data_IF_498939204856
#
_entry.id   IF_498939204856
#
_cell.length_a   1.000
_cell.length_b   1.000
_cell.length_c   1.000
_cell.angle_alpha   90.00
_cell.angle_beta   90.00
_cell.angle_gamma   90.00
#
_symmetry.space_group_name_H-M   'P 1'
#
loop_
_entity.id
_entity.type
_entity.pdbx_description
1 polymer ?
#
# COMPACT_ATOMS: atom_id res chain seq x y z
N UNK A 1 -4.57 -5.20 -5.12
CA UNK A 1 -3.75 -5.01 -4.35
C UNK A 1 -3.40 -6.04 -3.52
N UNK A 2 -2.52 -6.45 -2.20
CA UNK A 2 -2.25 -7.30 -0.94
C UNK A 2 -3.47 -7.02 -0.16
N UNK A 3 -4.01 -7.81 0.72
CA UNK A 3 -5.07 -7.87 1.48
C UNK A 3 -4.70 -7.41 2.61
N UNK A 4 -3.35 -7.15 3.31
CA UNK A 4 -2.81 -6.47 4.37
C UNK A 4 -2.73 -4.78 3.79
N UNK A 5 -3.17 -4.39 2.43
CA UNK A 5 -2.90 -3.11 1.55
C UNK A 5 -4.48 -2.58 2.16
N UNK A 6 -5.66 -3.71 1.47
CA UNK A 6 -7.02 -3.07 1.14
C UNK A 6 -7.52 -3.17 2.79
N UNK A 7 -6.92 -4.21 3.68
CA UNK A 7 -7.88 -3.71 4.86
C UNK A 7 -7.22 -2.26 5.93
N UNK A 8 -5.76 -1.39 5.18
CA UNK A 8 -5.57 -0.53 5.73
C UNK A 8 -6.41 0.80 5.10
N UNK A 9 -6.57 0.42 3.86
CA UNK A 9 -7.20 1.68 3.14
C UNK A 9 -9.21 1.31 3.67
N UNK A 10 -9.83 -0.11 3.87
CA UNK A 10 -10.60 -0.43 4.96
C UNK A 10 -11.04 0.42 6.17
N UNK A 11 -10.15 0.16 6.66
CA UNK A 11 -9.46 0.94 8.07
C UNK A 11 -10.15 2.62 7.91
N UNK A 12 -9.07 3.13 7.16
CA UNK A 12 -9.48 4.83 7.01
C UNK A 12 -10.62 4.50 6.54
N UNK A 13 -11.37 4.75 5.47
CA UNK A 13 -12.78 4.25 4.63
C UNK A 13 -13.78 4.66 5.75
N UNK A 14 -13.49 3.22 6.81
CA UNK A 14 -14.66 3.21 8.30
C UNK A 14 -14.39 3.99 9.62
N UNK A 15 -13.24 5.39 8.97
CA UNK A 15 -13.11 6.72 10.05
C UNK A 15 -12.14 6.22 11.38
N UNK A 16 -11.49 4.62 11.05
CA UNK A 16 -10.70 4.18 11.75
C UNK A 16 -9.48 5.02 11.72
N UNK A 17 -8.27 4.41 12.74
CA UNK A 17 -7.15 5.41 12.67
C UNK A 17 -5.79 4.00 12.42
N UNK A 18 -4.60 4.04 11.78
CA UNK A 18 -3.76 3.25 11.48
C UNK A 18 -2.86 3.51 12.89
N UNK A 19 -2.00 2.48 12.90
CA UNK A 19 -0.80 2.25 13.85
C UNK A 19 0.41 3.06 12.81
N UNK A 20 1.49 4.16 13.27
CA UNK A 20 2.59 4.55 12.88
C UNK A 20 2.93 3.35 11.47
N UNK A 21 3.35 2.26 12.33
CA UNK A 21 3.58 1.75 10.82
C UNK A 21 2.88 1.03 9.91
N UNK A 22 1.13 1.10 10.12
CA UNK A 22 0.24 0.84 8.82
C UNK A 22 0.34 1.97 8.34
N UNK A 23 0.41 3.39 8.74
CA UNK A 23 0.37 4.24 7.57
C UNK A 23 1.71 4.89 7.09
N UNK A 24 2.72 4.10 7.32
CA UNK A 24 4.20 4.13 6.88
C UNK A 24 4.03 3.09 5.86
N UNK A 25 3.66 2.01 5.73
CA UNK A 25 3.46 0.83 4.79
C UNK A 25 2.25 1.16 4.05
N UNK A 26 0.95 2.03 4.29
CA UNK A 26 0.39 2.20 3.20
C UNK A 26 1.28 2.87 2.30
N UNK A 27 1.11 4.07 2.72
CA UNK A 27 2.05 5.34 2.02
C UNK A 27 3.18 5.10 1.15
N UNK A 28 4.02 4.29 1.71
CA UNK A 28 5.69 3.88 1.28
C UNK A 28 4.90 2.69 -0.19
N UNK A 29 4.22 1.85 0.15
CA UNK A 29 3.46 1.01 -1.04
C UNK A 29 2.82 1.45 -1.43
N UNK A 30 1.58 2.43 -1.38
CA UNK A 30 1.05 3.52 -2.72
C UNK A 30 2.04 4.37 -3.78
N UNK A 31 2.57 5.13 -3.47
CA UNK A 31 3.97 6.36 -3.13
C UNK A 31 5.12 4.54 -4.27
N UNK A 32 5.09 3.67 -4.11
CA UNK A 32 5.44 2.77 -5.04
C UNK A 32 5.39 2.05 -6.11
N UNK A 33 3.69 1.87 -5.90
CA UNK A 33 2.50 1.54 -6.99
C UNK A 33 2.24 2.73 -7.63
N UNK A 34 2.88 3.86 -7.77
CA UNK A 34 2.53 4.84 -8.57
C UNK A 34 1.47 5.61 -8.37
N UNK A 35 1.38 5.47 -7.13
CA UNK A 35 -0.16 6.89 -6.36
C UNK A 35 0.43 8.22 -6.48
N UNK A 36 -0.11 9.24 -7.04
CA UNK A 36 0.13 10.79 -6.39
C UNK A 36 0.14 10.85 -5.06
N UNK A 37 0.86 11.84 -4.79
CA UNK A 37 0.91 12.01 -3.39
C UNK A 37 -0.13 12.66 -2.70
N UNK A 38 -0.85 13.90 -3.32
CA UNK A 38 -2.52 14.02 -3.05
C UNK A 38 -3.76 12.83 -3.28
N UNK A 39 -3.85 11.94 -3.69
CA UNK A 39 -4.32 11.01 -3.77
C UNK A 39 -3.99 9.81 -2.55
N UNK A 40 -2.84 10.20 -2.44
CA UNK A 40 -2.05 9.07 -0.65
C UNK A 40 -2.90 9.91 0.27
N UNK A 41 -2.67 11.40 0.12
CA UNK A 41 -3.26 12.75 1.41
C UNK A 41 -5.02 11.79 1.54
N UNK A 42 -5.51 11.84 0.12
CA UNK A 42 -7.05 11.81 0.15
C UNK A 42 -7.43 10.34 0.67
N UNK A 43 -6.81 9.13 0.71
CA UNK A 43 -7.17 8.12 1.99
C UNK A 43 -7.22 8.43 3.17
N UNK A 44 -6.45 9.30 3.43
CA UNK A 44 -6.25 9.34 5.01
C UNK A 44 -7.45 10.79 5.62
N UNK A 45 -8.00 11.26 4.25
CA UNK A 45 -8.71 12.20 5.04
C UNK A 45 -10.41 11.75 6.06
N UNK A 46 -10.16 10.50 5.81
CA UNK A 46 -11.39 9.94 6.48
C UNK A 46 -11.33 9.55 7.43
N UNK A 47 -9.94 9.88 8.08
CA UNK A 47 -9.51 9.49 9.43
C UNK A 47 -9.72 10.22 10.62
N UNK A 48 -10.12 9.39 12.05
CA UNK A 48 -10.57 10.23 12.62
C UNK A 48 -9.74 11.00 13.73
N UNK A 49 -8.25 10.60 13.39
CA UNK A 49 -7.28 11.54 13.83
C UNK A 49 -6.52 12.37 12.61
N UNK A 50 -7.13 12.53 11.61
CA UNK A 50 -6.50 13.61 10.05
C UNK A 50 -6.19 14.72 10.61
N UNK A 51 -4.90 15.03 10.15
CA UNK A 51 -4.42 16.12 10.27
C UNK A 51 -3.85 16.55 9.13
N UNK A 52 -3.88 17.72 8.17
CA UNK A 52 -3.62 17.97 6.73
C UNK A 52 -2.03 17.88 6.56
N UNK A 53 -2.13 18.47 7.37
CA UNK A 53 -0.73 19.60 7.68
C UNK A 53 0.58 18.69 8.00
N UNK A 54 0.15 17.40 8.87
CA UNK A 54 1.19 15.99 9.14
C UNK A 54 1.56 15.40 8.20
N UNK A 55 0.08 14.80 7.45
CA UNK A 55 -0.05 13.81 6.41
C UNK A 55 1.01 14.38 5.36
N UNK A 56 0.28 15.23 4.74
CA UNK A 56 1.13 15.99 3.61
C UNK A 56 3.00 15.71 4.04
N UNK A 57 2.87 16.27 5.23
CA UNK A 57 4.44 16.36 5.01
C UNK A 57 5.38 14.91 5.35
N UNK A 58 4.42 13.75 5.65
CA UNK A 58 4.77 12.51 6.16
C UNK A 58 4.73 11.60 4.34
N UNK A 59 4.06 12.05 3.96
CA UNK A 59 3.54 11.56 2.29
C UNK A 59 4.51 12.42 1.95
N UNK A 60 5.13 13.22 1.50
CA UNK A 60 6.11 14.08 1.15
C UNK A 60 7.96 13.53 1.31
N UNK A 61 7.76 13.12 2.85
CA UNK A 61 8.89 12.66 3.15
C UNK A 61 9.25 11.07 2.57
N UNK A 62 8.25 10.60 2.50
CA UNK A 62 8.45 9.28 2.18
C UNK A 62 8.43 8.85 1.00
N UNK A 63 8.10 10.08 0.25
CA UNK A 63 7.87 9.86 -1.43
C UNK A 63 9.18 10.03 -1.97
N UNK A 64 9.84 11.11 -1.06
CA UNK A 64 11.38 11.61 -1.24
C UNK A 64 11.15 13.00 -1.68
N UNK A 65 9.98 13.65 -1.83
CA UNK A 65 10.23 14.98 -1.83
C UNK A 65 10.39 16.29 -0.72
N UNK A 66 10.87 15.19 0.60
CA UNK A 66 11.20 16.35 1.41
C UNK A 66 12.55 15.34 2.46
N UNK A 67 12.66 15.97 3.13
CA UNK A 67 13.75 15.55 3.88
C UNK A 67 14.93 14.99 2.96
N UNK A 68 15.68 13.95 3.40
CA UNK A 68 16.84 13.15 2.60
C UNK A 68 16.57 12.86 1.61
N UNK A 69 15.08 13.22 1.11
CA UNK A 69 15.49 12.91 -0.46
C UNK A 69 14.91 11.11 -0.85
N UNK A 70 15.20 10.41 0.12
CA UNK A 70 14.88 8.92 0.48
C UNK A 70 13.47 8.59 0.01
N UNK A 71 13.35 8.04 -1.39
CA UNK A 71 12.22 7.07 -1.53
C UNK A 71 12.26 6.19 -1.11
N UNK A 72 11.31 6.17 0.43
CA UNK A 72 11.43 4.46 0.87
C UNK A 72 10.12 3.47 0.56
N UNK A 73 10.30 2.13 0.74
CA UNK A 73 10.01 1.49 0.12
C UNK A 73 9.32 0.76 1.51
N UNK A 74 8.25 -0.07 1.06
CA UNK A 74 7.18 -0.69 2.56
C UNK A 74 7.70 -1.72 2.80
N UNK A 75 7.62 -1.83 4.35
CA UNK A 75 8.42 -3.20 4.67
C UNK A 75 8.39 -4.92 4.08
N UNK A 76 9.14 -5.76 4.87
CA UNK A 76 8.85 -6.55 4.38
C UNK A 76 7.80 -7.80 5.20
N UNK A 77 7.34 -8.81 4.47
CA UNK A 77 6.07 -9.70 5.15
C UNK A 77 6.58 -9.77 6.99
N UNK A 78 7.22 -10.23 6.91
CA UNK A 78 7.78 -10.87 8.34
C UNK A 78 7.55 -9.67 8.99
N UNK A 79 8.35 -8.07 8.69
CA UNK A 79 8.05 -7.01 9.45
C UNK A 79 6.85 -6.70 9.83
N UNK A 80 5.92 -6.63 8.34
CA UNK A 80 3.92 -6.47 8.80
C UNK A 80 3.66 -8.04 9.46
N UNK A 81 3.83 -9.10 9.70
CA UNK A 81 3.35 -9.59 10.70
C UNK A 81 3.85 -9.26 12.09
N UNK A 82 4.80 -9.06 12.36
CA UNK A 82 5.40 -8.56 13.57
C UNK A 82 4.75 -7.68 14.05
N UNK A 83 4.73 -6.17 13.54
CA UNK A 83 3.62 -5.35 13.94
C UNK A 83 1.82 -5.72 13.25
N UNK A 84 1.52 -6.44 13.15
CA UNK A 84 0.13 -6.65 13.23
C UNK A 84 -0.51 -6.09 12.34
N UNK A 85 0.05 -5.83 11.30
CA UNK A 85 -0.38 -5.19 9.69
C UNK A 85 -0.16 -6.13 8.92
N UNK A 86 -0.07 -7.60 8.76
CA UNK A 86 -0.10 -8.55 7.56
C UNK A 86 -2.03 -9.06 8.62
N UNK A 87 -2.55 -8.63 7.41
CA UNK A 87 -4.38 -9.16 7.69
C UNK A 87 -5.02 -10.04 6.58
N UNK A 88 -5.51 -11.38 7.20
CA UNK A 88 -5.91 -11.62 5.86
C UNK A 88 -4.84 -12.18 5.00
N UNK A 89 -4.03 -13.15 4.53
CA UNK A 89 -3.28 -13.60 4.02
C UNK A 89 -3.46 -14.60 3.38
N UNK A 90 -3.66 -14.36 1.94
CA UNK A 90 -4.24 -15.40 0.96
C UNK A 90 -3.22 -16.03 0.30
N UNK A 91 -3.31 -17.21 -0.01
CA UNK A 91 -2.06 -18.47 -1.07
C UNK A 91 -1.73 -17.46 -1.60
N UNK A 92 -1.34 -16.44 -1.97
CA UNK A 92 -0.01 -16.06 -2.76
C UNK A 92 0.68 -15.00 -1.76
N UNK A 93 0.13 -14.49 -0.71
CA UNK A 93 1.01 -14.22 0.61
C UNK A 93 1.85 -15.12 1.32
N UNK A 94 1.56 -16.45 0.95
CA UNK A 94 2.52 -17.66 1.63
C UNK A 94 3.24 -17.87 1.19
N UNK A 95 3.34 -17.21 -0.67
CA UNK A 95 4.64 -17.69 -1.27
C UNK A 95 5.50 -16.46 -1.31
N UNK A 96 5.21 -15.08 -1.13
CA UNK A 96 6.12 -13.88 -1.44
C UNK A 96 6.74 -13.84 -0.26
N UNK A 97 7.56 -12.87 0.06
CA UNK A 97 8.57 -12.21 1.32
C UNK A 97 7.69 -10.26 1.21
N UNK A 98 7.40 -10.01 0.40
CA UNK A 98 6.95 -8.58 0.53
C UNK A 98 5.85 -7.79 -0.86
N UNK A 99 5.40 -6.75 -0.24
CA UNK A 99 3.98 -6.27 -0.68
C UNK A 99 3.58 -6.11 -2.08
N UNK A 100 4.98 -5.16 -2.03
CA UNK A 100 4.92 -5.00 -3.72
C UNK A 100 5.49 -6.13 -4.86
N UNK A 101 6.10 -7.37 -4.47
CA UNK A 101 6.09 -8.65 -5.36
C UNK A 101 5.01 -9.25 -5.62
N UNK A 102 3.91 -9.06 -4.29
CA UNK A 102 2.19 -9.31 -4.27
C UNK A 102 1.71 -9.04 -5.83
N UNK A 103 2.18 -7.09 -5.76
CA UNK A 103 1.44 -6.22 -6.47
C UNK A 103 1.74 -6.58 -7.70
N UNK A 104 3.32 -6.89 -8.34
CA UNK A 104 3.69 -7.11 -9.63
C UNK A 104 3.37 -8.31 -10.13
N UNK A 105 2.98 -9.54 -9.37
CA UNK A 105 2.44 -10.69 -9.74
C UNK A 105 0.71 -10.41 -9.81
N UNK A 106 0.21 -9.91 -9.27
CA UNK A 106 -1.23 -9.89 -9.87
C UNK A 106 -1.38 -8.85 -11.14
N UNK A 107 -0.77 -7.98 -11.08
CA UNK A 107 -0.81 -7.13 -12.39
C UNK A 107 -0.15 -7.76 -13.64
N UNK A 108 0.79 -8.58 -13.43
CA UNK A 108 1.29 -9.67 -14.25
C UNK A 108 0.70 -10.58 -14.93
N UNK A 109 -0.38 -10.98 -13.59
CA UNK A 109 -1.74 -11.85 -14.42
C UNK A 109 -2.78 -10.97 -14.82
N UNK A 110 -3.24 -10.00 -14.59
CA UNK A 110 -3.59 -9.19 -14.90
C UNK A 110 -4.01 -8.63 -16.14
N UNK A 111 -2.69 -8.34 -16.32
CA UNK A 111 -2.06 -8.42 -17.75
C UNK A 111 -2.43 -9.26 -18.75
N UNK A 112 -1.86 -10.45 -18.59
CA UNK A 112 -2.00 -11.85 -19.47
C UNK A 112 -3.44 -12.14 -19.77
N UNK A 113 -4.54 -12.16 -18.86
CA UNK A 113 -5.71 -12.73 -19.06
C UNK A 113 -6.59 -11.50 -19.77
N UNK A 114 -5.92 -9.93 -20.15
CA UNK A 114 -6.86 -9.16 -20.78
C UNK A 114 -6.09 -9.37 -22.08
N UNK A 115 -4.82 -10.07 -22.55
CA UNK A 115 -4.35 -10.17 -23.55
C UNK A 115 -5.40 -11.79 -24.45
N UNK A 116 -5.62 -12.57 -23.71
CA UNK A 116 -6.25 -14.07 -23.93
C UNK A 116 -7.59 -13.69 -24.91
N UNK A 117 -8.49 -12.85 -24.67
CA UNK A 117 -9.32 -13.48 -25.51
C UNK A 117 -9.80 -13.34 -27.11
N UNK A 118 -9.26 -13.35 -27.66
CA UNK A 118 -8.74 -13.32 -29.43
C UNK A 118 -8.09 -14.57 -29.94
N UNK A 119 -8.39 -15.46 -29.62
CA UNK A 119 -8.03 -17.22 -30.78
C UNK A 119 -8.68 -17.97 -30.13
N UNK A 120 -9.30 -18.54 -30.23
CA UNK A 120 -10.24 -19.61 -30.24
C UNK A 120 -11.40 -19.97 -32.07
N UNK A 121 -10.53 -20.44 -32.69
CA UNK A 121 -11.25 -20.90 -33.63
C UNK A 121 -11.91 -22.26 -33.56
#
# INVERSE_FOLDING_TARGET
SPPCIKKLIETLSSGGRLSHIGRFTLTSFLVNAGAKEEEIVGFFKSASDFDERKTKYQVEHISGRRGGKTKYIPPKCDTLKTHGVCSEPDELCQRIKHPLTYYKIKIGRFKRDQVQPTMKT
#
